data_IF_730238884378
#
_entry.id   IF_730238884378
#
_cell.length_a   1.000
_cell.length_b   1.000
_cell.length_c   1.000
_cell.angle_alpha   90.00
_cell.angle_beta   90.00
_cell.angle_gamma   90.00
#
_symmetry.space_group_name_H-M   'P 1'
#
loop_
_entity.id
_entity.type
_entity.pdbx_description
1 polymer ?
#
# COMPACT_ATOMS: atom_id res chain seq x y z
N UNK A 1 10.85 2.43 30.32
CA UNK A 1 11.26 3.67 29.44
C UNK A 1 11.49 2.63 27.86
N UNK A 2 10.62 3.28 27.40
CA UNK A 2 10.02 2.73 26.03
C UNK A 2 11.21 4.06 25.21
N UNK A 3 12.53 3.76 24.78
CA UNK A 3 13.38 4.16 24.03
C UNK A 3 12.53 4.26 22.61
N UNK A 4 12.16 5.41 21.92
CA UNK A 4 11.84 5.96 20.70
C UNK A 4 12.98 6.13 19.68
N UNK A 5 14.02 5.30 19.86
CA UNK A 5 14.90 5.90 18.74
C UNK A 5 14.30 6.04 17.22
N UNK A 6 13.91 7.32 17.38
CA UNK A 6 13.51 7.62 15.28
C UNK A 6 14.64 7.51 14.32
N UNK A 7 14.69 6.27 13.79
CA UNK A 7 15.41 6.84 12.55
C UNK A 7 14.76 6.47 11.34
N UNK A 8 15.46 7.88 10.74
CA UNK A 8 15.52 8.29 8.80
C UNK A 8 14.13 8.27 8.48
N UNK A 9 13.82 9.40 7.53
CA UNK A 9 13.96 9.62 6.52
C UNK A 9 12.72 9.46 5.22
N UNK A 10 11.66 9.62 5.71
CA UNK A 10 10.23 10.09 4.76
C UNK A 10 8.96 9.39 4.66
N UNK A 11 9.28 7.81 4.53
CA UNK A 11 7.97 7.51 4.59
C UNK A 11 8.08 6.05 5.49
N UNK A 12 7.81 6.60 6.65
CA UNK A 12 7.78 5.92 8.08
C UNK A 12 6.35 6.53 8.83
N UNK A 13 5.68 5.37 9.30
CA UNK A 13 4.44 5.73 10.50
C UNK A 13 4.22 4.96 11.63
N UNK A 14 4.71 4.97 12.59
CA UNK A 14 4.55 4.19 13.71
C UNK A 14 3.18 4.08 14.61
N UNK A 15 2.55 2.84 14.56
CA UNK A 15 1.61 2.59 14.85
C UNK A 15 1.60 1.60 16.02
N UNK A 16 0.61 1.98 17.29
CA UNK A 16 0.52 0.47 18.05
C UNK A 16 -0.65 -0.34 18.02
N UNK A 17 -0.41 -1.84 18.62
CA UNK A 17 -1.85 -2.70 18.07
C UNK A 17 -2.90 -1.71 18.47
N UNK A 18 -4.01 -2.09 17.33
CA UNK A 18 -5.01 -1.81 17.20
C UNK A 18 -5.25 -0.26 16.83
N UNK A 19 -4.80 0.37 16.50
CA UNK A 19 -4.21 1.83 15.59
C UNK A 19 -4.37 1.93 14.03
N UNK A 20 -4.37 2.87 13.88
CA UNK A 20 -4.60 2.85 12.21
C UNK A 20 -4.45 4.49 11.85
N UNK A 21 -3.56 4.31 10.74
CA UNK A 21 -2.61 6.11 10.33
C UNK A 21 -2.91 5.72 8.85
N UNK A 22 -2.06 6.81 8.30
CA UNK A 22 -2.52 7.19 6.80
C UNK A 22 -1.20 7.91 6.57
N UNK A 23 -0.16 7.69 5.47
CA UNK A 23 0.79 7.52 4.99
C UNK A 23 0.14 8.10 3.77
N UNK A 24 0.67 9.32 3.15
CA UNK A 24 0.53 10.05 1.62
C UNK A 24 1.94 10.11 1.14
N UNK A 25 2.12 9.28 -0.17
CA UNK A 25 3.64 9.83 -0.68
C UNK A 25 3.32 9.82 -2.13
N UNK A 26 4.04 11.13 -2.60
CA UNK A 26 3.76 11.19 -4.00
C UNK A 26 5.44 10.61 -4.87
N UNK A 27 5.09 9.39 -5.59
CA UNK A 27 6.37 9.27 -6.50
C UNK A 27 6.75 9.21 -7.67
N UNK A 28 7.49 10.30 -8.26
CA UNK A 28 7.83 10.80 -9.61
C UNK A 28 8.18 10.18 -10.50
N UNK A 29 8.61 8.83 -9.72
CA UNK A 29 8.69 8.08 -11.32
C UNK A 29 8.30 6.61 -11.21
N UNK A 30 7.97 5.65 -11.64
CA UNK A 30 7.98 4.29 -11.77
C UNK A 30 9.03 3.31 -10.90
N UNK A 31 8.84 2.63 -9.83
CA UNK A 31 9.66 2.36 -8.46
C UNK A 31 9.17 0.94 -8.05
N UNK A 32 9.75 -0.06 -7.50
CA UNK A 32 9.52 -0.93 -6.70
C UNK A 32 10.25 -0.87 -5.83
N UNK A 33 9.08 -0.67 -4.44
CA UNK A 33 9.70 -0.61 -3.11
C UNK A 33 9.18 -2.26 -2.31
N UNK A 34 10.26 -2.50 -1.18
CA UNK A 34 10.26 -3.28 -0.43
C UNK A 34 9.34 -2.53 1.33
N UNK A 35 8.43 -2.70 1.81
CA UNK A 35 7.57 -1.92 2.42
C UNK A 35 8.02 -3.07 4.01
N UNK A 36 8.02 -2.81 4.96
CA UNK A 36 8.54 -3.49 5.89
C UNK A 36 8.70 -2.78 7.46
N UNK A 37 7.85 -3.89 8.75
CA UNK A 37 8.33 -2.94 10.11
C UNK A 37 9.26 -3.18 10.19
N UNK A 38 9.93 -2.13 11.29
CA UNK A 38 11.00 -2.08 11.63
C UNK A 38 11.02 -2.34 13.01
N UNK A 39 10.17 -2.96 13.76
CA UNK A 39 10.24 -3.97 15.02
C UNK A 39 11.06 -4.69 14.90
N UNK A 40 12.05 -5.20 15.71
CA UNK A 40 12.91 -6.34 16.00
C UNK A 40 12.06 -7.80 15.58
N UNK A 41 12.09 -8.66 15.08
CA UNK A 41 11.84 -10.05 14.73
C UNK A 41 10.54 -9.96 13.45
N UNK A 42 9.73 -8.87 13.99
CA UNK A 42 8.71 -8.77 12.58
C UNK A 42 8.95 -8.88 11.24
N UNK A 43 10.47 -8.52 10.92
CA UNK A 43 10.26 -8.63 9.42
C UNK A 43 10.78 -10.62 9.37
N UNK A 44 11.13 -10.91 9.60
CA UNK A 44 11.22 -12.11 9.97
C UNK A 44 10.39 -13.04 9.94
N UNK A 45 9.40 -12.68 10.65
CA UNK A 45 8.17 -13.30 11.13
C UNK A 45 7.28 -12.86 10.04
N UNK A 46 7.43 -12.13 8.93
CA UNK A 46 7.18 -11.99 7.51
C UNK A 46 6.36 -10.49 7.65
N UNK A 47 6.13 -9.68 8.40
CA UNK A 47 5.79 -8.21 8.22
C UNK A 47 6.40 -7.21 6.99
N UNK A 48 6.48 -8.02 6.20
CA UNK A 48 7.05 -7.23 4.91
C UNK A 48 5.97 -7.14 3.43
N UNK A 49 6.49 -6.43 2.35
CA UNK A 49 5.77 -6.65 1.57
C UNK A 49 6.01 -6.29 0.49
N UNK A 50 5.86 -5.97 -0.83
CA UNK A 50 5.94 -5.19 -2.28
C UNK A 50 5.11 -4.07 -2.69
N UNK A 51 5.55 -2.17 -2.59
CA UNK A 51 4.68 -1.64 -3.36
C UNK A 51 5.39 -1.57 -5.17
N UNK A 52 4.30 -1.64 -5.77
CA UNK A 52 4.83 -1.69 -7.52
C UNK A 52 4.54 -0.22 -7.77
N UNK A 53 4.87 0.85 -7.79
CA UNK A 53 4.57 2.00 -8.24
C UNK A 53 4.43 2.55 -9.68
N UNK A 54 3.78 2.08 -11.04
CA UNK A 54 3.90 1.82 -12.03
C UNK A 54 2.71 3.13 -12.33
N UNK A 55 3.58 3.22 -13.87
CA UNK A 55 2.29 4.53 -14.82
C UNK A 55 2.06 3.91 -15.19
N UNK A 56 0.27 4.40 -14.51
CA UNK A 56 -1.36 3.85 -15.16
C UNK A 56 -1.37 4.62 -16.88
N UNK A 57 -1.10 3.45 -17.34
CA UNK A 57 -1.92 3.81 -18.75
C UNK A 57 -3.69 3.07 -18.34
N UNK A 58 -3.78 4.54 -17.97
CA UNK A 58 -5.25 4.16 -17.65
C UNK A 58 -5.91 4.24 -19.69
N UNK A 59 -5.85 2.92 -20.02
CA UNK A 59 -7.39 2.45 -20.77
C UNK A 59 -8.73 2.40 -20.00
N UNK A 60 -9.29 3.67 -19.71
CA UNK A 60 -10.70 3.79 -19.41
C UNK A 60 -11.12 2.45 -20.26
N UNK A 61 -11.44 1.43 -19.26
CA UNK A 61 -12.32 0.18 -20.18
C UNK A 61 -13.76 0.93 -20.25
N UNK A 62 -14.55 0.94 -21.34
CA UNK A 62 -15.72 1.13 -21.23
C UNK A 62 -16.32 0.30 -20.62
N UNK A 63 -17.14 0.54 -19.35
CA UNK A 63 -18.32 -0.37 -19.03
C UNK A 63 -19.15 -0.94 -19.62
N UNK A 64 -18.97 -1.63 -20.22
CA UNK A 64 -19.77 -2.78 -20.66
C UNK A 64 -20.79 -2.83 -19.69
N UNK A 65 -21.88 -2.16 -19.76
CA UNK A 65 -22.85 -2.40 -18.82
C UNK A 65 -23.61 -3.71 -19.73
N UNK A 66 -23.30 -4.67 -18.66
CA UNK A 66 -24.17 -5.62 -18.86
C UNK A 66 -25.65 -5.80 -19.15
N UNK A 67 -25.92 -5.70 -20.21
CA UNK A 67 -27.31 -5.52 -20.95
C UNK A 67 -28.00 -6.83 -20.33
N UNK A 68 -29.03 -6.64 -19.48
CA UNK A 68 -29.84 -7.89 -18.80
C UNK A 68 -31.15 -7.79 -19.81
N UNK A 69 -31.60 -7.07 -20.82
CA UNK A 69 -32.91 -6.73 -21.68
C UNK A 69 -33.12 -8.32 -22.73
N UNK A 70 -32.23 -9.79 -22.52
CA UNK A 70 -32.51 -10.50 -23.35
C UNK A 70 -33.15 -11.88 -22.11
N UNK A 71 -33.17 -11.47 -21.02
CA UNK A 71 -34.40 -12.73 -20.43
C UNK A 71 -35.90 -12.80 -20.61
N UNK A 72 -36.12 -13.67 -21.25
CA UNK A 72 -37.44 -13.62 -21.37
C UNK A 72 -38.10 -14.84 -19.92
N UNK A 73 -38.75 -14.45 -19.19
CA UNK A 73 -39.52 -15.13 -17.46
C UNK A 73 -40.38 -16.26 -19.14
#
# INVERSE_FOLDING_TARGET
VSDHHAHAGGISIDLKAGETGELVVHFPQEVVLEMACLVPGHYEAGMRGTVQVARSISTRQPTSAHDHSTHKH
#
